data_IF_955299649927
#
_entry.id   IF_955299649927
#
_cell.length_a   1.000
_cell.length_b   1.000
_cell.length_c   1.000
_cell.angle_alpha   90.00
_cell.angle_beta   90.00
_cell.angle_gamma   90.00
#
_symmetry.space_group_name_H-M   'P 1'
#
loop_
_entity.id
_entity.type
_entity.pdbx_description
1 polymer ?
#
# COMPACT_ATOMS: atom_id res chain seq x y z
N UNK A 1 -13.16 -34.16 -1.09
CA UNK A 1 -12.88 -32.69 -1.70
C UNK A 1 -13.73 -31.95 -1.29
N UNK A 2 -15.16 -32.02 -1.21
CA UNK A 2 -15.97 -30.87 -0.61
C UNK A 2 -15.72 -30.66 1.05
N UNK A 3 -15.58 -31.54 1.35
CA UNK A 3 -14.33 -31.28 3.22
C UNK A 3 -13.50 -30.64 3.45
N UNK A 4 -12.44 -31.11 2.43
CA UNK A 4 -11.29 -31.02 2.42
C UNK A 4 -11.44 -29.19 1.88
N UNK A 5 -11.65 -28.54 0.91
CA UNK A 5 -12.71 -27.54 0.42
C UNK A 5 -12.74 -26.91 1.38
N UNK A 6 -14.02 -27.44 2.27
CA UNK A 6 -14.89 -26.45 3.33
C UNK A 6 -13.57 -25.60 3.87
N UNK A 7 -12.86 -27.11 4.69
CA UNK A 7 -11.65 -26.92 5.43
C UNK A 7 -10.26 -25.92 5.16
N UNK A 8 -10.37 -25.80 3.81
CA UNK A 8 -9.43 -25.03 3.45
C UNK A 8 -10.02 -23.53 3.17
N UNK A 9 -10.97 -23.53 2.38
CA UNK A 9 -11.94 -21.99 2.71
C UNK A 9 -12.30 -21.68 4.09
N UNK A 10 -12.15 -22.66 5.39
CA UNK A 10 -12.45 -22.28 6.42
C UNK A 10 -11.12 -21.60 7.72
N UNK A 11 -10.31 -22.07 6.82
CA UNK A 11 -8.87 -21.87 7.35
C UNK A 11 -8.68 -20.38 7.61
N UNK A 12 -9.03 -19.65 9.10
CA UNK A 12 -9.38 -18.07 8.86
C UNK A 12 -7.81 -17.16 8.67
N UNK A 13 -6.88 -18.10 7.53
CA UNK A 13 -6.09 -17.07 6.81
C UNK A 13 -6.63 -16.46 5.28
N UNK A 14 -7.53 -17.85 4.65
CA UNK A 14 -7.93 -17.19 3.43
C UNK A 14 -8.95 -16.28 3.45
N UNK A 15 -10.13 -16.19 4.42
CA UNK A 15 -10.99 -15.34 4.85
C UNK A 15 -10.29 -14.00 5.16
N UNK A 16 -9.43 -13.82 6.07
CA UNK A 16 -8.87 -12.68 6.30
C UNK A 16 -8.07 -11.77 4.92
N UNK A 17 -7.29 -13.02 4.52
CA UNK A 17 -6.53 -12.65 3.30
C UNK A 17 -7.44 -11.62 2.02
N UNK A 18 -8.53 -12.46 1.79
CA UNK A 18 -9.56 -12.22 0.97
C UNK A 18 -10.30 -10.70 1.22
N UNK A 19 -10.78 -10.67 2.20
CA UNK A 19 -11.26 -9.33 3.15
C UNK A 19 -9.92 -8.26 2.93
N UNK A 20 -8.84 -8.67 3.26
CA UNK A 20 -8.04 -7.86 3.38
C UNK A 20 -7.38 -7.27 1.97
N UNK A 21 -7.84 -8.11 0.98
CA UNK A 21 -7.36 -7.32 -0.56
C UNK A 21 -8.38 -7.02 -1.01
N UNK A 22 -9.82 -7.21 -0.65
CA UNK A 22 -10.84 -6.61 -0.80
C UNK A 22 -10.83 -4.65 -0.18
N UNK A 23 -10.48 -4.39 1.03
CA UNK A 23 -10.81 -3.47 1.54
C UNK A 23 -9.47 -2.94 1.75
N UNK A 24 -8.30 -3.58 0.99
CA UNK A 24 -6.85 -2.59 0.58
C UNK A 24 -7.57 -1.76 -1.41
N UNK A 25 -8.12 -2.57 -1.84
CA UNK A 25 -8.37 -2.47 -3.37
C UNK A 25 -9.82 -1.20 -3.41
N UNK A 26 -10.62 -1.42 -2.33
CA UNK A 26 -11.15 -0.42 -2.07
C UNK A 26 -10.58 1.22 -1.23
N UNK A 27 -9.48 0.63 -0.61
CA UNK A 27 -8.89 2.17 -0.29
C UNK A 27 -7.71 2.75 -1.18
N UNK A 28 -7.59 2.03 -1.98
CA UNK A 28 -6.69 2.08 -2.92
C UNK A 28 -7.25 2.91 -4.12
N UNK A 29 -8.49 2.32 -4.49
CA UNK A 29 -9.34 3.23 -5.26
C UNK A 29 -9.50 4.49 -4.98
N UNK A 30 -9.79 5.25 -3.72
CA UNK A 30 -9.83 6.19 -2.92
C UNK A 30 -8.92 6.97 -2.90
N UNK A 31 -7.13 6.55 -2.70
CA UNK A 31 -6.06 6.87 -2.99
C UNK A 31 -5.95 7.89 -4.20
N UNK A 32 -6.42 6.60 -5.16
CA UNK A 32 -6.14 6.71 -7.05
C UNK A 32 -6.62 8.06 -6.87
N UNK A 33 -8.22 7.88 -6.44
CA UNK A 33 -8.82 9.44 -7.06
C UNK A 33 -8.30 10.49 -6.20
N UNK A 34 -7.95 11.03 -5.07
CA UNK A 34 -7.41 11.56 -4.52
C UNK A 34 -6.12 12.02 -5.60
N UNK A 35 -5.27 11.22 -5.58
CA UNK A 35 -3.94 11.36 -6.52
C UNK A 35 -4.65 11.72 -8.01
N UNK A 36 -5.63 11.55 -8.21
CA UNK A 36 -6.16 11.87 -9.80
C UNK A 36 -6.62 13.13 -9.82
N UNK A 37 -7.72 13.10 -9.03
CA UNK A 37 -8.85 13.97 -8.86
C UNK A 37 -8.06 15.49 -7.95
N UNK A 38 -7.97 15.52 -7.44
CA UNK A 38 -7.16 16.21 -6.72
C UNK A 38 -5.73 16.66 -6.43
N UNK A 39 -4.54 15.84 -6.72
CA UNK A 39 -3.58 15.94 -6.42
C UNK A 39 -3.15 16.69 -7.99
N UNK A 40 -3.26 15.75 -8.59
CA UNK A 40 -2.45 15.99 -10.29
C UNK A 40 -2.94 17.47 -10.65
N UNK A 41 -4.10 17.54 -10.63
CA UNK A 41 -4.58 18.91 -11.38
C UNK A 41 -3.93 19.89 -10.36
N UNK A 42 -3.37 20.11 -9.26
CA UNK A 42 -3.05 20.84 -8.40
C UNK A 42 -1.73 21.06 -9.36
N UNK A 43 -0.96 19.62 -9.19
CA UNK A 43 0.60 19.71 -10.03
C UNK A 43 0.64 20.14 -11.38
N UNK A 44 -1.14 20.02 -11.85
CA UNK A 44 -0.87 20.23 -13.16
C UNK A 44 -0.84 21.99 -13.33
N UNK A 45 -2.05 22.37 -12.77
CA UNK A 45 -2.16 24.03 -12.98
C UNK A 45 -0.67 24.68 -12.39
N UNK A 46 0.25 24.16 -11.95
CA UNK A 46 1.73 24.51 -11.17
C UNK A 46 2.72 24.30 -12.71
N UNK A 47 2.69 23.01 -13.31
CA UNK A 47 3.89 22.68 -13.86
C UNK A 47 3.37 22.72 -14.99
N UNK A 48 2.17 23.14 -15.79
CA UNK A 48 1.86 23.13 -17.34
C UNK A 48 1.49 21.80 -17.22
N UNK A 49 1.14 20.45 -16.26
CA UNK A 49 1.48 19.12 -16.98
C UNK A 49 2.27 18.27 -16.51
N UNK A 50 2.13 17.29 -15.55
CA UNK A 50 2.85 16.05 -16.21
C UNK A 50 1.96 14.93 -16.64
N UNK A 51 1.79 15.01 -17.70
CA UNK A 51 0.91 14.23 -18.64
C UNK A 51 1.77 13.93 -20.15
N UNK A 52 3.14 13.48 -19.79
CA UNK A 52 3.74 12.75 -21.12
C UNK A 52 3.61 11.79 -21.77
N UNK A 53 1.95 11.25 -21.89
CA UNK A 53 1.63 9.93 -22.59
C UNK A 53 1.50 10.39 -23.75
N UNK A 54 1.60 11.34 -24.61
CA UNK A 54 1.56 11.59 -26.02
C UNK A 54 3.07 11.67 -26.17
N UNK A 55 4.31 11.67 -25.69
CA UNK A 55 5.46 11.87 -26.07
C UNK A 55 5.67 10.08 -26.25
N UNK A 56 6.14 9.77 -27.45
CA UNK A 56 6.14 8.54 -27.93
C UNK A 56 7.37 7.91 -29.21
N UNK A 57 7.74 7.01 -29.71
CA UNK A 57 8.67 7.28 -30.82
C UNK A 57 8.11 6.29 -31.77
N UNK A 58 7.55 6.39 -32.96
CA UNK A 58 7.06 5.40 -34.12
C UNK A 58 8.20 4.37 -33.75
N UNK A 59 8.18 2.81 -33.83
CA UNK A 59 9.12 1.67 -34.82
C UNK A 59 8.72 1.55 -36.30
N UNK A 60 7.61 2.01 -36.55
CA UNK A 60 7.20 1.40 -37.63
C UNK A 60 6.89 3.10 -38.84
N UNK A 61 7.45 2.61 -39.58
CA UNK A 61 7.08 4.14 -40.73
C UNK A 61 5.38 4.44 -41.09
N UNK A 62 4.93 3.79 -40.59
CA UNK A 62 3.09 3.70 -41.17
C UNK A 62 2.79 4.44 -39.85
N UNK A 63 3.29 4.88 -38.66
CA UNK A 63 3.17 5.65 -37.36
C UNK A 63 3.36 7.16 -37.61
N UNK A 64 2.63 7.86 -38.21
CA UNK A 64 2.15 9.20 -38.47
C UNK A 64 1.22 9.92 -37.53
N UNK A 65 0.54 9.29 -36.46
CA UNK A 65 -0.59 9.96 -35.36
C UNK A 65 -0.03 10.83 -34.22
N UNK A 66 -0.86 11.74 -34.49
CA UNK A 66 -0.11 13.37 -33.34
C UNK A 66 -0.56 12.58 -31.72
N UNK A 67 -1.22 11.83 -31.65
CA UNK A 67 -2.01 10.79 -30.36
C UNK A 67 -1.45 9.92 -30.28
N UNK A 68 -0.91 9.24 -28.58
CA UNK A 68 -0.79 7.66 -28.39
C UNK A 68 -1.61 6.84 -28.86
N UNK A 69 -2.88 6.60 -28.93
CA UNK A 69 -3.88 6.22 -28.48
C UNK A 69 -4.16 5.47 -30.50
N UNK A 70 -3.96 6.77 -31.18
CA UNK A 70 -4.11 6.50 -32.76
C UNK A 70 -2.70 6.01 -33.31
N UNK A 71 -1.58 6.34 -32.26
CA UNK A 71 -0.27 6.09 -33.33
C UNK A 71 -0.44 4.57 -32.57
N UNK A 72 -1.01 3.74 -31.74
CA UNK A 72 -0.68 2.05 -31.61
C UNK A 72 -1.69 1.48 -32.20
N UNK A 73 -2.72 2.30 -32.96
CA UNK A 73 -3.39 1.49 -34.13
C UNK A 73 -2.88 1.33 -35.21
N UNK A 74 -1.55 2.10 -35.48
CA UNK A 74 -1.30 2.14 -37.12
C UNK A 74 -0.23 1.18 -36.73
N UNK A 75 0.58 1.21 -35.72
CA UNK A 75 1.97 -0.06 -36.02
C UNK A 75 2.61 0.27 -34.53
N UNK A 76 3.63 -0.44 -34.38
CA UNK A 76 4.55 -0.63 -33.47
C UNK A 76 5.16 0.69 -32.97
N UNK A 77 5.31 1.37 -31.42
CA UNK A 77 4.71 2.32 -31.02
C UNK A 77 6.10 2.44 -29.66
N UNK A 78 6.94 2.85 -29.55
CA UNK A 78 7.67 2.89 -28.19
C UNK A 78 6.83 4.06 -27.15
N UNK A 79 6.10 3.61 -26.53
CA UNK A 79 5.17 4.65 -25.59
C UNK A 79 6.44 5.31 -24.12
N UNK A 80 7.38 5.91 -24.43
CA UNK A 80 8.40 5.91 -23.14
C UNK A 80 7.61 7.06 -22.16
N UNK A 81 6.72 7.90 -23.24
CA UNK A 81 5.98 9.23 -22.20
C UNK A 81 4.93 8.19 -21.43
N UNK A 82 4.20 7.92 -21.73
CA UNK A 82 3.09 6.84 -20.88
C UNK A 82 3.98 6.51 -19.79
N UNK A 83 4.96 5.24 -20.14
CA UNK A 83 5.67 5.01 -19.15
C UNK A 83 6.33 5.65 -17.95
N UNK A 84 6.62 6.77 -18.15
CA UNK A 84 7.60 8.08 -17.21
C UNK A 84 5.66 8.58 -16.87
N UNK A 85 4.99 8.84 -17.18
CA UNK A 85 3.79 9.22 -16.52
C UNK A 85 3.34 8.24 -15.30
N UNK A 86 2.77 6.81 -15.81
CA UNK A 86 2.87 5.79 -14.91
C UNK A 86 3.75 5.71 -14.05
N UNK A 87 4.90 6.15 -14.13
CA UNK A 87 6.30 6.24 -13.13
C UNK A 87 6.22 7.05 -11.93
N UNK A 88 5.67 8.49 -12.68
CA UNK A 88 5.45 9.20 -12.02
C UNK A 88 4.47 9.26 -11.08
N UNK A 89 3.47 8.88 -12.11
CA UNK A 89 1.84 8.93 -10.89
C UNK A 89 2.30 7.52 -9.29
N UNK A 90 2.98 7.02 -9.93
CA UNK A 90 2.96 6.05 -9.30
C UNK A 90 3.99 6.40 -7.93
N UNK A 91 5.35 7.06 -7.89
CA UNK A 91 5.81 7.72 -7.35
C UNK A 91 5.22 8.43 -6.23
N UNK A 92 4.22 9.66 -6.68
CA UNK A 92 3.14 10.26 -5.95
C UNK A 92 2.65 9.25 -5.24
N UNK A 93 1.64 8.61 -5.82
CA UNK A 93 0.72 7.74 -4.89
C UNK A 93 1.60 6.73 -3.55
N UNK A 94 2.84 6.44 -3.48
CA UNK A 94 3.97 6.06 -2.86
C UNK A 94 4.27 7.34 -1.82
N UNK A 95 4.64 8.51 -2.49
CA UNK A 95 4.49 9.66 -1.62
C UNK A 95 3.16 9.90 -1.17
N UNK A 96 1.89 9.99 -1.25
CA UNK A 96 0.87 10.39 -0.43
C UNK A 96 0.44 8.88 0.76
N UNK A 97 0.90 7.71 0.17
CA UNK A 97 0.43 6.72 1.06
C UNK A 97 1.67 6.88 2.30
N UNK A 98 2.65 7.64 2.16
CA UNK A 98 3.61 7.62 3.09
C UNK A 98 2.98 8.55 3.97
N UNK A 99 2.67 9.66 3.31
CA UNK A 99 2.13 10.68 4.55
C UNK A 99 1.09 10.21 5.23
N UNK A 100 0.32 9.20 4.95
CA UNK A 100 -0.72 8.86 5.06
C UNK A 100 -0.69 8.07 6.18
N UNK A 101 0.21 7.16 6.32
CA UNK A 101 0.48 6.01 7.06
C UNK A 101 1.78 7.13 8.38
N UNK A 102 2.42 8.01 8.08
CA UNK A 102 3.18 8.72 8.63
C UNK A 102 1.88 9.36 9.70
N UNK A 103 1.24 9.91 9.03
CA UNK A 103 0.41 10.66 10.04
C UNK A 103 -0.63 10.12 10.92
N UNK A 104 -0.66 8.78 10.65
CA UNK A 104 -1.64 7.66 11.13
C UNK A 104 -0.73 7.42 12.30
N UNK A 105 0.62 6.87 11.98
CA UNK A 105 1.48 6.49 13.21
C UNK A 105 1.96 7.65 14.05
N UNK A 106 1.80 8.85 13.95
CA UNK A 106 1.90 9.88 14.65
C UNK A 106 0.58 10.07 15.62
N UNK A 107 -0.57 10.07 15.38
CA UNK A 107 -1.50 10.12 15.83
C UNK A 107 -1.74 8.50 16.77
N UNK A 108 -1.15 7.67 16.46
CA UNK A 108 -1.46 6.44 17.63
C UNK A 108 0.02 6.48 18.39
N UNK A 109 0.78 7.18 18.27
CA UNK A 109 2.20 7.93 19.27
C UNK A 109 1.08 8.91 20.23
N UNK A 110 0.32 9.68 19.94
CA UNK A 110 -0.39 10.52 20.93
C UNK A 110 -1.22 10.47 21.92
N UNK A 111 -2.00 9.18 21.50
CA UNK A 111 -2.20 8.36 22.78
C UNK A 111 -0.92 7.60 23.64
N UNK A 112 -0.74 8.41 25.03
CA UNK A 112 -0.14 7.40 25.74
C UNK A 112 0.13 6.48 25.96
N UNK A 113 0.80 5.04 25.20
CA UNK A 113 0.73 4.24 25.42
C UNK A 113 1.27 4.33 27.07
N UNK A 114 0.02 3.45 27.53
CA UNK A 114 1.08 3.64 29.11
C UNK A 114 1.58 2.59 29.30
N UNK A 115 2.74 3.05 30.11
CA UNK A 115 3.84 2.33 30.29
C UNK A 115 4.09 1.28 30.06
N UNK A 116 4.00 0.51 29.51
CA UNK A 116 4.25 -1.13 29.74
C UNK A 116 4.28 -1.29 30.76
N UNK A 117 3.21 -1.87 31.30
CA UNK A 117 3.34 -2.84 32.67
C UNK A 117 4.24 -3.73 32.41
N UNK A 118 5.44 -3.51 33.56
CA UNK A 118 6.84 -4.93 33.67
C UNK A 118 5.96 -5.71 33.55
N UNK A 119 6.20 -6.36 32.21
CA UNK A 119 6.08 -7.87 31.73
C UNK A 119 5.99 -8.67 33.77
N UNK A 120 4.48 -9.16 33.52
CA UNK A 120 4.63 -9.86 34.80
C UNK A 120 5.44 -10.78 35.08
N UNK A 121 5.89 -11.14 35.70
CA UNK A 121 7.10 -12.63 36.29
C UNK A 121 6.51 -13.94 35.83
N UNK A 122 7.49 -14.28 34.68
CA UNK A 122 6.93 -15.69 34.57
C UNK A 122 6.38 -16.58 35.19
N UNK A 123 5.60 -17.41 34.88
CA UNK A 123 5.08 -18.51 35.77
C UNK A 123 6.21 -18.92 36.50
N UNK A 124 7.30 -19.32 35.61
CA UNK A 124 8.60 -20.00 36.34
C UNK A 124 9.38 -18.81 37.49
N UNK A 125 9.13 -17.31 37.49
CA UNK A 125 10.10 -16.48 37.99
C UNK A 125 8.99 -16.52 39.38
N UNK A 126 7.60 -16.69 39.21
CA UNK A 126 6.72 -16.69 40.61
C UNK A 126 7.04 -17.93 41.49
N UNK A 127 7.06 -18.79 40.82
CA UNK A 127 7.09 -20.22 41.49
C UNK A 127 9.05 -20.79 42.00
N UNK A 128 9.90 -19.55 41.53
CA UNK A 128 11.12 -19.75 42.09
C UNK A 128 11.46 -18.46 43.24
N UNK A 129 10.37 -17.64 43.15
CA UNK A 129 10.15 -16.96 44.67
C UNK A 129 9.78 -17.55 45.60
N UNK A 130 8.78 -18.03 45.06
CA UNK A 130 7.75 -18.66 46.34
C UNK A 130 8.79 -19.78 46.62
N UNK A 131 9.39 -20.58 46.05
CA UNK A 131 10.42 -21.43 46.68
C UNK A 131 11.84 -20.90 47.83
N UNK A 132 12.36 -19.70 46.87
CA UNK A 132 13.23 -18.73 47.90
C UNK A 132 12.17 -18.28 49.03
N UNK A 133 11.32 -18.12 49.23
CA UNK A 133 10.86 -17.25 50.55
C UNK A 133 10.45 -18.50 51.23
N UNK A 134 9.65 -19.81 50.78
CA UNK A 134 9.82 -20.83 51.69
C UNK A 134 11.19 -21.60 52.11
N UNK A 135 11.74 -21.28 51.69
CA UNK A 135 13.62 -21.72 52.15
C UNK A 135 14.31 -20.64 53.05
N UNK A 136 13.26 -19.40 52.76
CA UNK A 136 14.42 -18.19 54.03
C UNK A 136 13.63 -18.78 55.19
N UNK A 137 12.17 -19.16 55.22
CA UNK A 137 11.29 -19.19 56.38
C UNK A 137 11.78 -20.97 57.49
N UNK A 138 12.71 -21.57 57.00
CA UNK A 138 13.14 -22.59 57.41
C UNK A 138 14.24 -22.33 57.91
#
# INVERSE_FOLDING_TARGET
MLKEFREFAMKGNVVDLAVAVIIGAAFGAIVNSMVADIIMPIIGAVTGGLDFSNYYTGLSSQVTAANLADAKKQGAVLAWGNFLTLTLNFIIIAWVLFIVVRLMNSLKKKEPAAPAAPPEPSDEVKLLTEIRDLLKKS
#
